data_IF_876072186543
#
_entry.id   IF_876072186543
#
_cell.length_a   1.000
_cell.length_b   1.000
_cell.length_c   1.000
_cell.angle_alpha   90.00
_cell.angle_beta   90.00
_cell.angle_gamma   90.00
#
_symmetry.space_group_name_H-M   'P 1'
#
loop_
_entity.id
_entity.type
_entity.pdbx_description
1 polymer ?
#
# COMPACT_ATOMS: atom_id res chain seq x y z
N UNK A 1 -19.73 6.55 -26.22
CA UNK A 1 -21.37 6.36 -26.66
C UNK A 1 -22.26 6.14 -25.50
N UNK A 2 -23.02 6.96 -25.34
CA UNK A 2 -24.35 7.58 -24.61
C UNK A 2 -25.12 5.69 -24.44
N UNK A 3 -25.01 5.29 -23.79
CA UNK A 3 -26.39 3.72 -23.76
C UNK A 3 -27.67 4.48 -23.14
N UNK A 4 -28.58 4.96 -24.09
CA UNK A 4 -30.20 5.44 -23.68
C UNK A 4 -30.84 4.55 -22.61
N UNK A 5 -30.69 4.51 -21.49
CA UNK A 5 -31.05 3.17 -20.76
C UNK A 5 -32.89 4.03 -20.22
N UNK A 6 -33.51 3.74 -21.50
CA UNK A 6 -34.90 4.61 -20.98
C UNK A 6 -36.07 3.40 -20.00
N UNK A 7 -35.14 2.45 -19.82
CA UNK A 7 -36.18 1.31 -19.45
C UNK A 7 -35.70 0.69 -18.06
N UNK A 8 -36.92 0.84 -17.36
CA UNK A 8 -36.17 0.10 -15.67
C UNK A 8 -35.85 -1.65 -16.21
N UNK A 9 -35.83 -2.22 -16.98
CA UNK A 9 -35.53 -3.86 -16.86
C UNK A 9 -33.91 -3.42 -17.85
N UNK A 10 -33.87 -3.01 -18.90
CA UNK A 10 -32.73 -2.41 -19.19
C UNK A 10 -31.58 -1.83 -18.27
N UNK A 11 -31.97 -1.33 -16.99
CA UNK A 11 -31.05 -0.49 -15.91
C UNK A 11 -31.01 -1.89 -15.39
N UNK A 12 -31.61 -3.04 -14.72
CA UNK A 12 -31.85 -3.64 -13.63
C UNK A 12 -30.68 -4.95 -14.17
N UNK A 13 -30.59 -4.90 -15.76
CA UNK A 13 -29.73 -6.06 -16.43
C UNK A 13 -28.60 -5.39 -16.32
N UNK A 14 -28.52 -4.33 -16.64
CA UNK A 14 -27.22 -3.64 -15.97
C UNK A 14 -26.53 -3.62 -15.02
N UNK A 15 -27.37 -3.43 -14.06
CA UNK A 15 -26.98 -3.40 -12.70
C UNK A 15 -26.35 -4.93 -12.09
N UNK A 16 -27.12 -5.87 -13.09
CA UNK A 16 -26.86 -7.10 -12.34
C UNK A 16 -25.68 -7.36 -12.97
N UNK A 17 -25.04 -7.15 -13.84
CA UNK A 17 -24.07 -7.40 -14.76
C UNK A 17 -22.72 -6.50 -14.03
N UNK A 18 -22.72 -5.23 -13.83
CA UNK A 18 -21.81 -4.54 -13.31
C UNK A 18 -21.68 -3.97 -12.04
N UNK A 19 -23.18 -4.26 -10.59
CA UNK A 19 -22.50 -3.57 -9.84
C UNK A 19 -21.81 -3.60 -8.80
N UNK A 20 -20.70 -5.47 -9.04
CA UNK A 20 -19.57 -5.24 -8.19
C UNK A 20 -18.48 -4.01 -9.01
N UNK A 21 -18.48 -3.40 -10.26
CA UNK A 21 -17.91 -2.66 -10.79
C UNK A 21 -18.16 -1.25 -10.67
N UNK A 22 -19.13 -0.95 -10.73
CA UNK A 22 -19.81 0.18 -10.41
C UNK A 22 -19.16 0.73 -8.78
N UNK A 23 -19.27 2.12 -8.37
CA UNK A 23 -19.11 3.01 -7.58
C UNK A 23 -19.50 4.64 -8.15
N UNK A 24 -20.01 4.43 -6.50
CA UNK A 24 -20.93 5.90 -6.38
C UNK A 24 -19.33 7.19 -5.77
N UNK A 25 -19.35 7.83 -7.06
CA UNK A 25 -18.66 9.24 -6.04
C UNK A 25 -18.91 9.90 -4.91
N UNK A 26 -18.74 10.15 -4.17
CA UNK A 26 -19.17 10.50 -2.74
C UNK A 26 -18.67 12.23 -3.28
N UNK A 27 -19.72 12.97 -2.85
CA UNK A 27 -19.46 14.39 -3.00
C UNK A 27 -18.03 14.89 -2.30
N UNK A 28 -17.59 15.33 -2.72
CA UNK A 28 -16.66 16.31 -1.94
C UNK A 28 -17.14 17.02 -1.04
N UNK A 29 -16.40 17.09 0.67
CA UNK A 29 -16.93 17.69 1.36
C UNK A 29 -18.14 16.59 2.52
N UNK A 30 -18.22 15.29 1.92
CA UNK A 30 -18.88 14.24 2.46
C UNK A 30 -18.68 13.81 3.85
N UNK A 31 -18.99 13.99 4.99
CA UNK A 31 -18.32 13.32 6.97
C UNK A 31 -18.38 11.86 5.97
N UNK A 32 -16.68 11.15 5.53
CA UNK A 32 -17.18 10.27 5.38
C UNK A 32 -15.55 9.47 5.19
N UNK A 33 -15.14 8.20 5.44
CA UNK A 33 -13.57 7.72 5.46
C UNK A 33 -12.93 7.48 3.99
N UNK A 34 -11.97 8.33 3.66
CA UNK A 34 -11.50 7.98 2.23
C UNK A 34 -10.40 6.85 1.97
N UNK A 35 -10.95 5.82 1.70
CA UNK A 35 -10.31 4.61 1.30
C UNK A 35 -9.33 4.89 -0.66
N UNK A 36 -7.80 4.45 -0.47
CA UNK A 36 -7.40 4.94 -1.32
C UNK A 36 -6.05 4.13 -1.43
N UNK A 37 -5.69 4.16 -2.68
CA UNK A 37 -3.75 3.82 -2.73
C UNK A 37 -2.68 4.70 -1.92
N UNK A 38 -1.51 4.09 -1.80
CA UNK A 38 -0.62 5.11 -0.87
C UNK A 38 -0.43 5.84 -2.76
N UNK A 39 -0.16 5.31 -3.86
CA UNK A 39 0.16 6.35 -4.67
C UNK A 39 -0.74 7.27 -5.44
N UNK A 40 -2.19 7.16 -4.74
CA UNK A 40 -3.10 8.20 -5.08
C UNK A 40 -2.73 9.36 -3.59
N UNK A 41 -2.36 8.67 -2.87
CA UNK A 41 -2.32 9.89 -1.39
C UNK A 41 -0.44 10.58 -1.61
N UNK A 42 -0.49 10.52 -2.39
CA UNK A 42 1.42 11.32 -2.93
C UNK A 42 0.70 12.35 -3.20
N UNK A 43 1.10 13.61 -2.16
CA UNK A 43 1.10 14.81 -2.52
C UNK A 43 -0.14 15.53 -1.58
N UNK A 44 -0.99 14.59 -0.88
CA UNK A 44 -2.06 14.74 0.40
C UNK A 44 -1.76 14.97 1.35
N UNK A 45 -2.90 14.93 2.11
CA UNK A 45 -2.49 15.15 3.62
C UNK A 45 -3.90 15.53 4.30
N UNK A 46 -3.55 14.64 5.44
CA UNK A 46 -5.01 14.12 6.01
C UNK A 46 -4.73 14.58 7.47
N UNK A 47 -5.64 15.14 7.92
CA UNK A 47 -5.58 14.87 9.64
C UNK A 47 -5.48 13.57 10.45
N UNK A 48 -6.27 12.87 9.81
CA UNK A 48 -6.42 11.20 10.46
C UNK A 48 -6.12 10.34 9.31
N UNK A 49 -5.05 9.36 9.55
CA UNK A 49 -4.38 8.22 8.56
C UNK A 49 -4.61 6.73 8.92
N UNK A 50 -4.81 5.87 8.74
CA UNK A 50 -5.47 4.63 8.83
C UNK A 50 -4.28 3.87 8.35
N UNK A 51 -3.87 3.61 8.37
CA UNK A 51 -2.79 2.82 7.24
C UNK A 51 -2.54 0.41 8.10
N UNK A 52 -3.66 0.43 7.28
CA UNK A 52 -4.08 -1.78 8.22
C UNK A 52 -3.22 -2.35 6.84
N UNK A 53 -1.74 -1.64 6.33
CA UNK A 53 -1.08 -2.93 5.53
C UNK A 53 0.16 -4.02 6.25
N UNK A 54 0.69 -4.94 5.96
CA UNK A 54 1.75 -5.65 6.59
C UNK A 54 1.88 -6.29 5.10
N UNK A 55 2.62 -5.73 4.09
CA UNK A 55 3.39 -6.15 3.08
C UNK A 55 5.00 -6.68 2.80
N UNK A 56 5.37 -8.13 1.92
CA UNK A 56 6.67 -8.45 1.91
C UNK A 56 7.29 -7.26 1.48
N UNK A 57 8.29 -6.75 1.62
CA UNK A 57 9.27 -5.56 1.00
C UNK A 57 9.49 -5.64 -0.63
N UNK A 58 10.02 -7.26 -0.17
CA UNK A 58 10.55 -8.00 -1.92
C UNK A 58 10.07 -8.77 -2.69
N UNK A 59 8.44 -8.65 -2.19
CA UNK A 59 7.38 -9.68 -2.90
C UNK A 59 7.26 -9.10 -4.13
N UNK A 60 6.71 -9.51 -5.85
CA UNK A 60 6.58 -8.68 -6.75
C UNK A 60 5.75 -10.04 -7.56
N UNK A 61 4.64 -9.69 -8.28
CA UNK A 61 3.99 -10.79 -9.15
C UNK A 61 4.50 -11.30 -10.53
N UNK A 62 5.05 -12.04 -11.07
CA UNK A 62 5.36 -12.70 -11.94
C UNK A 62 6.71 -11.90 -12.68
N UNK A 63 7.77 -11.39 -11.38
CA UNK A 63 8.75 -10.80 -11.28
C UNK A 63 9.94 -11.23 -12.66
N UNK A 64 10.21 -10.21 -13.78
CA UNK A 64 11.02 -10.52 -14.99
C UNK A 64 12.41 -9.82 -14.84
N UNK A 65 13.01 -9.93 -15.56
CA UNK A 65 14.54 -9.25 -15.39
C UNK A 65 14.74 -9.91 -17.49
N UNK A 66 15.77 -9.16 -17.54
CA UNK A 66 16.66 -8.93 -19.02
C UNK A 66 18.17 -9.82 -18.66
N UNK A 67 17.82 -10.47 -19.07
CA UNK A 67 18.99 -11.73 -19.07
C UNK A 67 20.13 -11.34 -19.77
N UNK A 68 20.84 -9.66 -20.22
CA UNK A 68 21.94 -9.88 -20.65
C UNK A 68 23.32 -10.81 -21.18
N UNK A 69 24.33 -10.57 -22.23
CA UNK A 69 25.32 -11.04 -22.65
C UNK A 69 24.74 -12.85 -22.63
N UNK A 70 23.82 -13.26 -23.27
CA UNK A 70 23.64 -14.82 -23.36
C UNK A 70 25.27 -15.37 -23.96
N UNK A 71 25.80 -16.62 -23.90
CA UNK A 71 26.25 -16.97 -24.41
C UNK A 71 25.92 -17.50 -25.86
N UNK A 72 26.88 -17.21 -27.09
CA UNK A 72 26.46 -17.22 -28.61
C UNK A 72 27.07 -18.71 -28.92
N UNK A 73 27.04 -19.40 -27.89
CA UNK A 73 27.34 -20.87 -28.36
C UNK A 73 25.97 -21.41 -27.93
N UNK A 74 25.46 -21.17 -26.99
CA UNK A 74 24.59 -21.91 -25.82
C UNK A 74 22.74 -21.33 -27.13
N UNK A 75 23.38 -19.60 -27.24
CA UNK A 75 21.97 -19.21 -27.82
C UNK A 75 22.07 -18.29 -28.71
N UNK A 76 22.97 -18.91 -29.90
CA UNK A 76 23.77 -18.28 -31.03
C UNK A 76 23.23 -16.96 -31.08
N UNK A 77 22.93 -16.30 -32.10
CA UNK A 77 22.69 -14.61 -32.55
C UNK A 77 21.43 -13.37 -31.26
N UNK A 78 21.24 -14.48 -30.66
CA UNK A 78 20.17 -14.13 -29.10
C UNK A 78 21.28 -13.36 -28.17
N UNK A 79 21.53 -12.23 -28.14
CA UNK A 79 22.26 -11.65 -26.86
C UNK A 79 21.61 -11.40 -25.68
N UNK A 80 20.40 -11.20 -25.92
CA UNK A 80 19.53 -11.11 -24.32
C UNK A 80 18.26 -11.80 -24.38
N UNK A 81 17.39 -12.30 -23.41
CA UNK A 81 16.74 -12.77 -23.47
C UNK A 81 15.61 -12.35 -21.61
N UNK A 82 14.31 -12.22 -21.68
CA UNK A 82 13.62 -11.82 -20.86
C UNK A 82 13.19 -12.83 -19.94
N UNK A 83 13.43 -12.89 -18.87
CA UNK A 83 13.56 -14.13 -17.98
C UNK A 83 12.35 -14.14 -16.43
N UNK A 84 12.12 -15.07 -15.96
CA UNK A 84 11.89 -14.69 -14.64
C UNK A 84 12.79 -14.70 -13.16
N UNK A 85 12.27 -13.41 -12.50
CA UNK A 85 13.62 -13.26 -11.68
C UNK A 85 12.91 -13.69 -10.38
N UNK A 86 13.07 -15.30 -10.60
CA UNK A 86 12.79 -15.92 -8.92
C UNK A 86 13.68 -16.19 -8.40
N UNK A 87 14.17 -16.97 -7.23
CA UNK A 87 15.25 -17.26 -6.52
C UNK A 87 16.01 -18.35 -7.55
N UNK A 88 15.33 -19.36 -8.39
CA UNK A 88 15.84 -20.40 -9.39
C UNK A 88 17.09 -19.71 -10.14
N UNK A 89 16.65 -18.21 -10.18
CA UNK A 89 18.00 -17.53 -11.38
C UNK A 89 19.21 -17.07 -10.84
N UNK A 90 19.20 -17.30 -9.63
CA UNK A 90 20.61 -17.58 -8.88
C UNK A 90 21.35 -19.01 -9.44
N UNK A 91 21.17 -19.87 -9.86
CA UNK A 91 21.48 -20.95 -9.82
C UNK A 91 22.13 -20.59 -11.68
N UNK A 92 21.87 -20.00 -12.33
CA UNK A 92 22.65 -19.66 -13.57
C UNK A 92 24.07 -19.30 -13.41
N UNK A 93 24.19 -19.16 -11.79
CA UNK A 93 25.61 -18.34 -11.96
C UNK A 93 26.02 -17.45 -11.15
N UNK A 94 26.88 -16.77 -11.13
CA UNK A 94 27.35 -15.11 -10.51
C UNK A 94 26.49 -13.97 -10.95
N UNK A 95 26.21 -13.92 -12.67
CA UNK A 95 25.23 -13.28 -13.07
C UNK A 95 23.81 -13.39 -13.06
N UNK A 96 23.23 -14.06 -12.25
CA UNK A 96 21.78 -14.53 -12.33
C UNK A 96 22.03 -14.16 -10.80
N UNK A 97 22.61 -14.46 -9.98
CA UNK A 97 22.83 -14.15 -8.24
C UNK A 97 22.70 -12.86 -8.01
N UNK A 98 23.61 -12.09 -9.50
CA UNK A 98 23.79 -10.41 -9.27
C UNK A 98 22.46 -9.89 -9.81
N UNK A 99 21.45 -10.19 -10.78
CA UNK A 99 20.47 -10.08 -11.25
C UNK A 99 19.37 -9.92 -10.04
N UNK A 100 19.32 -11.21 -9.64
CA UNK A 100 18.44 -11.68 -8.62
C UNK A 100 18.90 -10.43 -6.76
N UNK A 101 19.65 -10.38 -6.78
CA UNK A 101 20.19 -9.45 -5.36
C UNK A 101 19.37 -8.12 -5.98
N UNK A 102 20.08 -7.42 -7.11
CA UNK A 102 19.90 -5.95 -7.72
C UNK A 102 18.32 -6.06 -7.79
N UNK A 103 17.90 -6.63 -7.78
CA UNK A 103 15.79 -6.71 -8.15
C UNK A 103 15.66 -6.53 -7.17
N UNK A 104 16.14 -7.28 -5.60
CA UNK A 104 15.57 -7.57 -4.22
C UNK A 104 16.07 -6.27 -3.78
N UNK A 105 17.36 -5.39 -3.73
CA UNK A 105 17.76 -3.91 -3.28
C UNK A 105 16.34 -3.07 -3.76
N UNK A 106 16.25 -3.44 -4.93
CA UNK A 106 15.40 -1.92 -5.98
C UNK A 106 13.98 -2.44 -5.36
N UNK A 107 13.01 -3.59 -5.22
CA UNK A 107 12.05 -3.51 -4.37
C UNK A 107 12.00 -3.36 -3.29
N UNK A 108 12.76 -3.19 -2.74
CA UNK A 108 13.41 -3.09 -0.84
C UNK A 108 13.14 -1.71 -0.80
N UNK A 109 14.01 -0.90 -1.57
CA UNK A 109 14.23 0.49 -1.94
C UNK A 109 12.42 1.07 -1.95
N UNK A 110 12.06 0.30 -2.90
CA UNK A 110 10.41 1.02 -3.98
C UNK A 110 9.66 1.03 -2.67
N UNK A 111 9.26 0.01 -2.03
CA UNK A 111 8.75 -0.57 -0.87
C UNK A 111 8.97 0.05 0.34
N UNK A 112 10.21 0.80 0.55
CA UNK A 112 10.13 1.55 1.48
C UNK A 112 9.86 3.03 1.42
N UNK A 113 10.10 3.50 0.20
CA UNK A 113 9.50 4.69 -0.32
C UNK A 113 7.57 4.77 -0.24
N UNK A 114 7.33 3.79 -0.55
CA UNK A 114 5.68 3.66 -0.41
C UNK A 114 5.60 3.98 1.56
N UNK A 115 6.38 3.16 1.76
CA UNK A 115 5.42 3.25 3.44
C UNK A 115 6.29 4.38 3.57
N UNK A 116 7.24 5.49 3.77
CA UNK A 116 7.34 6.44 4.22
C UNK A 116 6.50 7.35 3.34
N UNK A 117 6.14 7.34 2.14
CA UNK A 117 5.13 8.30 1.66
C UNK A 117 3.42 7.81 2.59
N UNK A 118 3.16 6.84 3.21
CA UNK A 118 2.15 6.64 3.77
C UNK A 118 2.32 7.20 5.06
N UNK A 119 3.18 7.21 6.14
CA UNK A 119 3.24 7.28 7.09
C UNK A 119 3.42 8.58 7.19
N UNK A 120 3.86 9.17 6.03
CA UNK A 120 4.00 10.95 6.35
C UNK A 120 2.77 11.74 5.66
N UNK A 121 1.58 11.36 5.68
CA UNK A 121 0.42 11.53 4.69
C UNK A 121 -1.03 11.75 6.46
N UNK A 122 -0.24 11.57 7.19
CA UNK A 122 -1.12 12.03 8.51
C UNK A 122 -0.41 13.84 9.26
N UNK A 123 -1.16 14.57 9.21
CA UNK A 123 -1.10 15.76 10.03
C UNK A 123 -0.85 15.76 11.38
N UNK A 124 -2.31 14.99 12.11
CA UNK A 124 -2.45 14.93 13.52
C UNK A 124 -2.51 13.23 14.13
N UNK A 125 -2.61 12.42 13.16
CA UNK A 125 -2.66 11.27 14.17
C UNK A 125 -2.87 10.29 13.09
N UNK A 126 -1.64 8.95 13.18
CA UNK A 126 -1.47 8.04 12.31
C UNK A 126 -1.99 6.68 12.82
N UNK A 127 -2.24 6.30 12.77
CA UNK A 127 -2.77 4.28 12.85
C UNK A 127 -2.08 3.79 12.49
N UNK A 128 -1.50 2.61 12.45
CA UNK A 128 -0.59 1.61 12.01
C UNK A 128 -1.11 0.15 12.51
N UNK A 129 -2.12 0.24 11.93
CA UNK A 129 -2.46 -1.78 12.11
C UNK A 129 -1.75 -3.05 11.20
N UNK A 130 -1.19 -3.81 11.97
CA UNK A 130 -0.66 -4.71 11.04
C UNK A 130 -0.52 -6.09 12.06
N UNK A 131 -0.71 -7.27 10.78
CA UNK A 131 -1.14 -8.42 11.81
C UNK A 131 1.00 -8.87 11.76
N UNK A 132 0.91 -9.30 13.34
CA UNK A 132 2.36 -9.79 13.23
C UNK A 132 2.31 -11.29 13.14
N UNK A 133 3.38 -11.33 12.06
CA UNK A 133 3.49 -12.79 11.64
C UNK A 133 5.19 -13.12 12.11
N UNK A 134 5.03 -14.46 12.72
CA UNK A 134 6.51 -15.31 12.50
C UNK A 134 6.58 -16.00 11.24
N UNK A 135 8.04 -16.78 11.12
CA UNK A 135 8.44 -17.76 10.19
C UNK A 135 8.21 -18.46 10.80
N UNK A 136 8.76 -19.97 10.22
CA UNK A 136 8.30 -21.20 10.81
C UNK A 136 9.47 -21.94 11.36
N UNK A 137 10.25 -21.20 12.24
CA UNK A 137 11.46 -21.04 13.21
C UNK A 137 10.93 -20.21 14.49
N UNK A 138 10.26 -19.55 14.55
CA UNK A 138 9.34 -18.64 15.35
C UNK A 138 10.18 -17.17 15.19
N UNK A 139 10.63 -16.86 14.38
CA UNK A 139 11.42 -15.63 14.20
C UNK A 139 10.71 -14.68 14.17
N UNK A 140 10.57 -12.85 13.79
CA UNK A 140 9.94 -12.22 13.12
C UNK A 140 10.37 -11.86 11.70
N UNK A 141 9.29 -12.14 10.15
CA UNK A 141 9.85 -11.89 9.27
C UNK A 141 10.32 -10.56 8.97
N UNK A 142 11.41 -10.40 8.79
CA UNK A 142 12.59 -8.91 8.79
C UNK A 142 11.64 -7.79 7.73
N UNK A 143 12.10 -8.76 6.39
CA UNK A 143 10.74 -8.28 4.83
C UNK A 143 9.82 -8.12 5.33
N UNK A 144 8.90 -8.12 6.40
CA UNK A 144 7.95 -7.73 6.07
C UNK A 144 7.87 -6.29 6.77
N UNK A 145 6.69 -5.37 6.53
CA UNK A 145 6.39 -4.07 7.37
C UNK A 145 6.22 -4.28 8.95
N UNK A 146 5.67 -5.23 9.37
CA UNK A 146 4.99 -6.21 10.51
C UNK A 146 6.53 -6.11 11.46
N UNK A 147 7.22 -7.14 10.89
CA UNK A 147 8.61 -7.29 11.60
C UNK A 147 9.53 -6.02 11.59
N UNK A 148 9.64 -4.92 10.58
CA UNK A 148 10.02 -3.94 10.46
C UNK A 148 9.65 -3.04 12.04
N UNK A 149 8.45 -2.95 11.76
CA UNK A 149 7.78 -2.12 13.57
C UNK A 149 8.17 -2.95 14.59
N UNK A 150 8.33 -4.08 14.63
CA UNK A 150 8.60 -5.08 16.08
C UNK A 150 10.03 -4.54 16.35
N UNK A 151 10.86 -4.81 14.72
CA UNK A 151 12.52 -4.29 15.47
C UNK A 151 12.68 -3.12 15.46
N UNK A 152 11.80 -1.92 15.05
CA UNK A 152 11.89 -0.61 15.77
C UNK A 152 11.33 -0.82 17.20
N UNK A 153 10.33 -1.07 17.37
CA UNK A 153 10.04 -1.06 18.91
C UNK A 153 11.22 -1.97 19.88
N UNK A 154 11.81 -2.69 19.56
CA UNK A 154 13.04 -3.72 20.16
C UNK A 154 13.92 -2.61 20.30
N UNK A 155 14.28 -1.69 19.05
CA UNK A 155 15.45 -0.73 19.61
C UNK A 155 15.19 0.26 20.63
N UNK A 156 13.97 0.31 20.77
CA UNK A 156 13.61 1.46 21.98
C UNK A 156 13.81 0.94 23.23
N UNK A 157 13.65 2.18 24.00
CA UNK A 157 13.82 1.74 25.90
C UNK A 157 12.39 2.45 26.45
N UNK A 158 12.01 1.94 27.27
CA UNK A 158 10.26 2.44 28.43
C UNK A 158 9.70 2.14 27.81
N UNK A 159 8.40 2.62 28.18
CA UNK A 159 7.08 1.58 27.97
C UNK A 159 6.50 1.63 26.34
N UNK A 160 6.92 1.88 25.88
CA UNK A 160 6.88 1.31 24.55
C UNK A 160 7.95 0.75 23.68
N UNK A 161 8.85 0.08 24.30
CA UNK A 161 9.60 -1.07 24.33
C UNK A 161 8.41 -2.27 23.79
N UNK A 162 9.38 -2.95 22.87
CA UNK A 162 8.34 -4.16 22.88
C UNK A 162 7.77 -5.34 23.83
N UNK A 163 7.01 -5.48 23.56
CA UNK A 163 6.66 -6.48 24.42
C UNK A 163 5.66 -7.51 23.59
N UNK A 164 5.88 -9.18 23.95
CA UNK A 164 4.53 -9.73 23.47
C UNK A 164 3.36 -9.36 23.28
N UNK A 165 3.23 -9.29 24.65
CA UNK A 165 1.63 -9.38 25.25
C UNK A 165 1.00 -8.27 24.98
N UNK A 166 2.03 -7.08 24.54
CA UNK A 166 1.32 -5.98 24.29
C UNK A 166 0.72 -5.46 22.51
N UNK A 167 -0.79 -5.78 22.51
CA UNK A 167 -1.14 -4.93 21.71
C UNK A 167 -1.13 -3.73 20.65
N UNK A 168 -0.81 -2.98 21.50
CA UNK A 168 -0.48 -1.56 21.17
C UNK A 168 0.37 -0.83 21.61
N UNK A 169 0.97 0.33 20.98
CA UNK A 169 2.22 1.22 21.50
C UNK A 169 1.77 2.66 20.85
N UNK A 170 1.24 3.45 21.61
CA UNK A 170 1.06 4.89 21.78
C UNK A 170 2.84 5.69 21.90
N UNK A 171 2.59 6.43 20.78
CA UNK A 171 3.54 7.21 20.66
C UNK A 171 2.87 9.43 20.42
N UNK A 172 3.49 10.25 20.97
CA UNK A 172 3.65 11.41 21.38
C UNK A 172 2.32 11.62 22.60
N UNK A 173 1.27 12.95 21.75
CA UNK A 173 0.26 13.24 22.82
C UNK A 173 -1.04 13.15 22.54
N UNK A 174 -2.04 13.00 22.96
CA UNK A 174 -3.52 13.25 22.63
C UNK A 174 -4.35 14.31 22.19
N UNK A 175 -3.02 15.13 22.82
CA UNK A 175 -4.00 16.75 22.14
C UNK A 175 -4.21 17.05 20.68
N UNK A 176 -5.02 17.83 20.47
CA UNK A 176 -5.00 18.33 18.94
C UNK A 176 -4.23 19.67 19.14
N UNK A 177 -3.53 19.95 18.07
CA UNK A 177 -2.56 21.05 17.41
C UNK A 177 -3.06 21.87 17.32
N UNK A 178 -4.23 21.44 15.92
CA UNK A 178 -5.31 22.30 15.20
C UNK A 178 -6.47 22.14 16.08
N UNK A 179 -7.01 23.49 15.82
CA UNK A 179 -8.76 23.76 16.23
C UNK A 179 -8.99 23.61 15.25
N UNK A 180 -10.53 22.66 15.37
CA UNK A 180 -11.03 22.35 14.33
C UNK A 180 -11.70 24.03 14.45
N UNK A 181 -11.77 23.38 12.49
CA UNK A 181 -12.55 25.25 11.66
C UNK A 181 -14.00 24.84 12.50
N UNK A 182 -14.57 25.45 13.10
CA UNK A 182 -16.02 25.40 13.23
C UNK A 182 -16.64 25.08 11.64
N UNK A 183 -16.92 24.46 11.35
CA UNK A 183 -18.36 24.03 10.01
C UNK A 183 -19.09 25.16 10.06
N UNK A 184 -19.00 26.48 9.35
CA UNK A 184 -20.19 27.21 9.41
C UNK A 184 -21.68 26.28 8.65
N UNK A 185 -22.80 25.56 10.04
CA UNK A 185 -23.58 25.20 9.51
C UNK A 185 -24.38 25.62 8.29
N UNK A 186 -24.02 25.33 7.10
CA UNK A 186 -24.75 25.28 5.95
C UNK A 186 -26.30 25.45 5.93
N UNK A 187 -27.05 26.68 6.54
CA UNK A 187 -28.45 27.01 6.61
C UNK A 187 -28.62 26.31 5.21
N UNK A 188 -30.14 25.31 5.45
CA UNK A 188 -30.28 25.52 4.04
C UNK A 188 -31.32 26.67 3.12
N UNK A 189 -31.01 27.24 2.36
CA UNK A 189 -31.47 28.10 1.51
C UNK A 189 -33.03 27.30 1.41
N UNK A 190 -34.06 28.01 1.86
CA UNK A 190 -35.43 27.17 1.47
C UNK A 190 -35.66 28.22 0.24
N UNK A 191 -35.87 27.47 -1.03
CA UNK A 191 -36.26 27.64 -2.18
C UNK A 191 -37.54 28.09 -2.31
N UNK A 192 -37.72 28.76 -2.39
CA UNK A 192 -39.36 29.59 -2.91
C UNK A 192 -39.60 29.30 -3.68
N UNK A 193 -40.71 28.55 -4.12
CA UNK A 193 -41.47 28.15 -5.47
C UNK A 193 -42.29 29.26 -5.46
N UNK A 194 -41.83 29.89 -6.45
CA UNK A 194 -42.93 30.61 -7.40
C UNK A 194 -43.66 30.38 -8.78
#
# INVERSE_FOLDING_TARGET
>A
QRNNYNDLSAFLELWEQKKDQLSITASEGSDAVRIMTVHKSKGLEFPVVIFPCDLEVTSEIDPTVWYEDLDPNDFGDFQTSLVSCSSKITHTGAKGKQLFEKRQQQLALDNFNLLYVALTRAVEQLYIVSEYKFDSKGEEKLQRYSGMYVNFLKSLSGPNQWHPENSSYDFGSKSRVFPMEKQEEIVPVAVQET
#
